data_IF_290662348490
#
_entry.id   IF_290662348490
#
_cell.length_a   1.000
_cell.length_b   1.000
_cell.length_c   1.000
_cell.angle_alpha   90.00
_cell.angle_beta   90.00
_cell.angle_gamma   90.00
#
_symmetry.space_group_name_H-M   'P 1'
#
loop_
_entity.id
_entity.type
_entity.pdbx_description
1 polymer ?
#
# COMPACT_ATOMS: atom_id res chain seq x y z
N UNK A 1 -9.51 59.31 12.25
CA UNK A 1 -9.98 58.31 13.22
C UNK A 1 -10.62 57.32 11.92
N UNK A 2 -11.31 57.77 10.73
CA UNK A 2 -12.39 57.13 10.03
C UNK A 2 -11.05 56.44 8.84
N UNK A 3 -10.05 57.13 8.24
CA UNK A 3 -9.03 56.74 7.52
C UNK A 3 -8.18 55.33 8.21
N UNK A 4 -8.14 55.37 9.37
CA UNK A 4 -7.40 54.60 10.36
C UNK A 4 -8.01 52.78 10.16
N UNK A 5 -9.37 52.78 10.54
CA UNK A 5 -10.68 52.03 10.37
C UNK A 5 -10.54 51.51 8.85
N UNK A 6 -10.26 52.01 7.67
CA UNK A 6 -10.53 51.59 6.39
C UNK A 6 -9.01 50.97 6.51
N UNK A 7 -7.66 51.25 6.76
CA UNK A 7 -6.92 50.52 6.80
C UNK A 7 -6.68 49.40 7.15
N UNK A 8 -7.47 49.34 8.73
CA UNK A 8 -7.26 48.16 9.50
C UNK A 8 -8.68 46.95 8.55
N UNK A 9 -9.62 47.44 8.07
CA UNK A 9 -10.24 46.35 7.14
C UNK A 9 -9.79 45.86 6.46
N UNK A 10 -8.52 46.67 5.70
CA UNK A 10 -8.24 46.09 4.61
C UNK A 10 -6.83 44.97 4.76
N UNK A 11 -6.54 45.32 5.88
CA UNK A 11 -5.24 44.00 6.40
C UNK A 11 -6.53 42.77 6.70
N UNK A 12 -7.37 42.54 7.40
CA UNK A 12 -8.28 41.64 7.78
C UNK A 12 -8.70 41.00 6.96
N UNK A 13 -8.68 41.41 5.52
CA UNK A 13 -9.43 41.04 4.17
C UNK A 13 -7.78 40.05 3.43
N UNK A 14 -6.56 40.58 3.82
CA UNK A 14 -5.51 39.67 3.14
C UNK A 14 -5.16 38.89 3.95
N UNK A 15 -5.75 38.33 4.96
CA UNK A 15 -5.16 37.09 6.15
C UNK A 15 -6.65 35.82 6.01
N UNK A 16 -7.33 36.13 5.30
CA UNK A 16 -8.48 35.59 5.32
C UNK A 16 -8.38 34.57 3.82
N UNK A 17 -7.04 35.14 2.79
CA UNK A 17 -6.97 34.12 1.96
C UNK A 17 -5.97 33.31 1.81
N UNK A 18 -5.23 32.67 3.28
CA UNK A 18 -4.01 31.65 3.14
C UNK A 18 -4.63 30.57 3.98
N UNK A 19 -5.50 30.30 3.80
CA UNK A 19 -6.26 28.84 4.13
C UNK A 19 -6.98 28.34 2.90
N UNK A 20 -5.92 27.95 1.93
CA UNK A 20 -5.81 26.93 0.79
C UNK A 20 -5.53 25.77 1.24
N UNK A 21 -6.13 24.54 1.89
CA UNK A 21 -5.89 23.34 2.30
C UNK A 21 -4.83 22.93 1.26
N UNK A 22 -3.90 22.90 1.41
CA UNK A 22 -2.61 22.02 0.67
C UNK A 22 -3.35 20.82 -0.03
N UNK A 23 -3.58 21.04 -1.19
CA UNK A 23 -3.85 19.48 -1.83
C UNK A 23 -3.00 18.51 -2.62
N UNK A 24 -1.57 18.88 -2.37
CA UNK A 24 -0.39 18.21 -2.64
C UNK A 24 0.48 18.49 -1.55
N UNK A 25 1.16 17.51 -0.66
CA UNK A 25 2.15 17.10 0.71
C UNK A 25 2.65 16.05 0.31
N UNK A 26 4.30 16.20 0.46
CA UNK A 26 4.97 14.71 0.80
C UNK A 26 5.00 14.55 2.54
N UNK A 27 4.46 14.90 3.01
CA UNK A 27 4.13 15.21 4.59
C UNK A 27 2.67 15.36 5.02
N UNK A 28 2.20 14.33 5.52
CA UNK A 28 1.26 14.19 6.34
C UNK A 28 0.89 12.71 7.41
N UNK A 29 -0.21 12.99 7.94
CA UNK A 29 -0.78 12.09 9.03
C UNK A 29 -0.53 11.15 7.96
N UNK A 30 -1.46 11.21 7.03
CA UNK A 30 -2.09 9.56 6.10
C UNK A 30 -0.58 9.45 5.30
N UNK A 31 0.39 9.94 5.38
CA UNK A 31 1.66 9.42 4.64
C UNK A 31 2.69 8.90 5.99
N UNK A 32 2.53 9.35 7.09
CA UNK A 32 3.14 8.46 8.34
C UNK A 32 1.98 7.20 8.50
N UNK A 33 0.80 7.31 8.80
CA UNK A 33 0.23 6.05 8.67
C UNK A 33 0.53 4.94 7.33
N UNK A 34 0.11 5.39 6.26
CA UNK A 34 0.61 4.52 5.71
C UNK A 34 2.49 3.69 5.16
N UNK A 35 3.09 4.87 5.91
CA UNK A 35 4.74 3.97 5.89
C UNK A 35 4.70 3.07 6.80
N UNK A 36 3.53 3.36 8.62
CA UNK A 36 3.41 2.14 8.77
C UNK A 36 3.22 0.86 8.73
N UNK A 37 2.08 1.18 7.56
CA UNK A 37 1.32 -0.15 6.92
C UNK A 37 2.62 -0.79 6.26
N UNK A 38 3.69 -0.30 5.28
CA UNK A 38 4.80 -0.82 4.69
C UNK A 38 5.42 -1.66 5.75
N UNK A 39 5.75 -0.76 6.67
CA UNK A 39 6.69 -1.44 7.73
C UNK A 39 5.91 -2.60 8.79
N UNK A 40 4.73 -2.86 8.74
CA UNK A 40 4.32 -3.53 9.23
C UNK A 40 3.86 -5.11 8.56
N UNK A 41 3.37 -4.42 7.14
CA UNK A 41 4.20 -5.79 6.46
C UNK A 41 5.49 -6.53 5.68
N UNK A 42 6.38 -5.55 5.85
CA UNK A 42 8.01 -5.76 6.00
C UNK A 42 8.23 -6.75 7.51
N UNK A 43 7.53 -6.53 8.48
CA UNK A 43 7.92 -7.06 9.77
C UNK A 43 6.80 -8.32 9.78
N UNK A 44 5.96 -8.39 9.18
CA UNK A 44 4.69 -9.84 9.15
C UNK A 44 4.04 -9.06 10.75
N UNK A 45 3.80 -7.97 10.56
CA UNK A 45 2.93 -7.43 11.75
C UNK A 45 1.59 -7.29 11.31
N UNK A 46 0.86 -8.17 11.03
CA UNK A 46 -0.75 -8.84 9.81
C UNK A 46 -1.51 -7.96 10.88
N UNK A 47 -1.60 -8.12 11.99
CA UNK A 47 -2.73 -7.25 13.13
C UNK A 47 -2.48 -6.11 13.09
N UNK A 48 -1.35 -5.52 13.53
CA UNK A 48 -1.28 -3.90 13.32
C UNK A 48 -1.25 -3.56 12.05
N UNK A 49 -1.05 -3.94 10.73
CA UNK A 49 -1.11 -3.52 9.90
C UNK A 49 -3.04 -3.23 9.16
N UNK A 50 -3.54 -4.53 9.96
CA UNK A 50 -5.02 -4.77 9.83
C UNK A 50 -5.78 -3.36 10.00
N UNK A 51 -4.88 -2.82 11.24
CA UNK A 51 -5.58 -1.47 12.09
C UNK A 51 -5.62 -0.42 11.30
N UNK A 52 -5.02 -0.19 10.37
CA UNK A 52 -4.69 1.21 10.13
C UNK A 52 -6.13 1.10 8.35
N UNK A 53 -6.85 -0.23 8.44
CA UNK A 53 -7.36 0.03 7.59
C UNK A 53 -8.74 0.01 8.10
N UNK A 54 -10.11 0.73 7.44
CA UNK A 54 -11.35 0.43 8.01
C UNK A 54 -12.16 -0.99 7.86
N UNK A 55 -12.87 -1.68 8.79
CA UNK A 55 -13.44 -3.09 8.47
C UNK A 55 -14.44 -3.36 6.82
N UNK A 56 -14.67 -2.26 6.67
CA UNK A 56 -14.93 -2.36 4.90
C UNK A 56 -14.31 -1.65 4.00
N UNK A 57 -13.21 -1.68 4.35
CA UNK A 57 -12.12 -1.50 3.42
C UNK A 57 -11.94 -2.55 2.21
N UNK A 58 -11.79 -1.47 0.56
CA UNK A 58 -12.01 -2.52 -0.63
C UNK A 58 -10.24 -2.58 -0.95
N UNK A 59 -9.40 -3.76 -1.12
CA UNK A 59 -8.48 -3.78 -1.52
C UNK A 59 -8.00 -4.78 -3.02
N UNK A 60 -7.50 -3.57 -4.06
CA UNK A 60 -7.66 -3.91 -5.66
C UNK A 60 -6.25 -4.20 -5.97
N UNK A 61 -5.16 -4.95 -5.40
CA UNK A 61 -4.13 -5.16 -5.94
C UNK A 61 -4.15 -5.94 -6.83
N UNK A 62 -3.57 -5.68 -8.09
CA UNK A 62 -3.71 -5.92 -9.37
C UNK A 62 -5.38 -6.56 -9.59
N UNK A 63 -6.24 -6.28 -9.24
CA UNK A 63 -7.88 -7.28 -9.37
C UNK A 63 -8.36 -5.95 -9.75
N UNK A 64 -9.84 -6.00 -10.01
CA UNK A 64 -10.49 -4.89 -10.69
C UNK A 64 -11.70 -5.00 -9.48
N UNK A 65 -12.98 -3.87 -9.42
CA UNK A 65 -13.71 -3.58 -8.55
C UNK A 65 -14.60 -4.70 -8.04
N UNK A 66 -14.36 -5.44 -8.97
CA UNK A 66 -15.52 -7.00 -9.11
C UNK A 66 -14.61 -7.85 -7.79
N UNK A 67 -13.61 -7.79 -8.31
CA UNK A 67 -13.16 -8.99 -7.50
C UNK A 67 -12.49 -7.98 -6.37
N UNK A 68 -12.39 -6.88 -5.55
CA UNK A 68 -11.69 -6.36 -4.35
C UNK A 68 -11.87 -7.07 -3.42
N UNK A 69 -10.92 -7.64 -2.61
CA UNK A 69 -10.49 -8.40 -1.49
C UNK A 69 -11.06 -7.43 -0.14
N UNK A 70 -10.98 -8.07 0.95
CA UNK A 70 -11.52 -7.48 2.02
C UNK A 70 -10.23 -7.46 2.78
N UNK A 71 -10.03 -6.90 3.69
CA UNK A 71 -8.62 -6.80 4.74
C UNK A 71 -8.47 -8.09 5.14
N UNK A 72 -9.56 -8.94 5.79
CA UNK A 72 -9.27 -10.29 5.73
C UNK A 72 -8.75 -10.91 5.25
N UNK A 73 -9.28 -11.11 3.72
CA UNK A 73 -8.46 -11.51 2.57
C UNK A 73 -7.08 -10.81 2.59
N UNK A 74 -6.91 -9.90 2.00
CA UNK A 74 -5.57 -9.49 2.36
C UNK A 74 -4.44 -9.68 3.19
N UNK A 75 -4.56 -9.92 4.52
CA UNK A 75 -3.95 -10.75 5.24
C UNK A 75 -3.50 -11.72 5.02
N UNK A 76 -4.98 -12.92 4.73
CA UNK A 76 -4.57 -14.02 4.26
C UNK A 76 -3.47 -14.25 3.40
N UNK A 77 -3.72 -13.43 2.57
CA UNK A 77 -2.72 -14.00 1.18
C UNK A 77 -1.46 -13.42 1.65
N UNK A 78 -1.42 -12.09 2.40
CA UNK A 78 0.11 -12.22 2.79
C UNK A 78 1.01 -12.98 3.52
N UNK A 79 0.16 -13.41 4.44
CA UNK A 79 0.72 -14.81 5.42
C UNK A 79 1.08 -16.05 4.37
N UNK A 80 0.18 -16.37 3.12
CA UNK A 80 0.53 -17.27 2.44
C UNK A 80 2.07 -16.89 2.08
N UNK A 81 1.98 -15.85 1.12
CA UNK A 81 2.90 -14.82 0.39
C UNK A 81 4.24 -15.59 1.30
N UNK A 82 4.20 -14.83 2.45
CA UNK A 82 5.32 -15.08 3.73
C UNK A 82 5.91 -16.49 4.07
N UNK A 83 5.46 -17.82 3.74
CA UNK A 83 6.00 -18.75 3.30
C UNK A 83 6.63 -18.99 2.25
N UNK A 84 6.65 -18.52 1.08
CA UNK A 84 7.85 -18.77 0.19
C UNK A 84 8.76 -17.74 0.09
N UNK A 85 8.79 -16.66 0.52
CA UNK A 85 10.12 -15.73 0.73
C UNK A 85 10.53 -16.01 1.94
N UNK A 86 11.85 -15.93 1.99
CA UNK A 86 12.83 -15.80 2.93
C UNK A 86 13.13 -14.29 3.80
N UNK A 87 12.76 -13.55 2.93
CA UNK A 87 13.34 -12.30 3.39
C UNK A 87 12.47 -11.08 1.82
N UNK A 88 11.78 -10.28 2.38
CA UNK A 88 11.57 -9.13 1.32
C UNK A 88 11.26 -7.94 2.39
N UNK A 89 11.09 -6.70 1.20
CA UNK A 89 11.23 -5.38 1.89
C UNK A 89 11.12 -4.49 1.13
N UNK A 90 10.65 -3.05 1.06
CA UNK A 90 10.74 -2.20 0.08
C UNK A 90 12.14 -1.64 0.08
N UNK A 91 12.89 -0.68 -0.81
CA UNK A 91 14.00 -0.57 -0.80
C UNK A 91 14.10 1.23 -0.59
N UNK A 92 14.47 1.62 0.72
CA UNK A 92 14.26 2.63 1.11
C UNK A 92 14.73 3.91 0.22
N UNK A 93 15.84 3.93 -0.84
CA UNK A 93 16.15 5.08 -1.46
C UNK A 93 15.39 5.46 -2.43
N UNK A 94 14.34 3.78 -2.86
CA UNK A 94 13.50 3.87 -4.04
C UNK A 94 11.99 3.80 -3.75
N UNK A 95 11.49 4.39 -2.26
CA UNK A 95 10.25 4.26 -1.62
C UNK A 95 9.77 5.83 -2.01
N UNK A 96 9.29 6.24 -2.54
CA UNK A 96 8.49 8.03 -2.60
C UNK A 96 7.32 7.68 -2.05
N UNK A 97 6.73 8.72 -1.46
CA UNK A 97 4.99 8.87 -1.04
C UNK A 97 5.02 10.39 -1.20
N UNK A 98 3.54 10.32 -1.54
CA UNK A 98 2.74 11.84 -2.03
C UNK A 98 1.38 11.80 -1.31
N UNK A 99 0.94 12.87 -0.67
CA UNK A 99 -0.25 12.99 -0.50
C UNK A 99 -1.60 14.14 -1.49
N UNK A 100 -2.27 13.74 -1.29
CA UNK A 100 -3.24 14.71 -2.96
C UNK A 100 -4.74 14.35 -2.09
N UNK A 101 -5.36 15.77 -2.24
CA UNK A 101 -6.68 16.16 -1.96
C UNK A 101 -7.06 15.79 -3.94
N UNK A 102 -8.30 15.32 -3.92
CA UNK A 102 -8.82 15.23 -4.98
C UNK A 102 -9.86 17.04 -5.22
N UNK A 103 -10.22 16.86 -6.47
CA UNK A 103 -11.74 18.05 -6.44
C UNK A 103 -12.98 16.91 -5.88
N UNK A 104 -12.90 16.32 -5.47
CA UNK A 104 -14.21 15.64 -4.89
C UNK A 104 -13.89 15.88 -3.22
N UNK A 105 -12.82 16.49 -2.89
CA UNK A 105 -12.03 16.57 -1.32
C UNK A 105 -11.57 15.19 -0.92
N UNK A 106 -11.57 14.07 -1.73
CA UNK A 106 -10.86 12.76 -1.13
C UNK A 106 -9.60 13.17 -0.85
N UNK A 107 -8.87 12.00 0.14
CA UNK A 107 -7.60 12.51 0.32
C UNK A 107 -7.31 10.83 0.40
N UNK A 108 -6.11 10.83 -0.75
CA UNK A 108 -5.26 9.65 -1.28
C UNK A 108 -3.86 9.90 -1.08
N UNK A 109 -3.19 8.72 -0.67
CA UNK A 109 -1.94 8.74 -0.50
C UNK A 109 -1.73 7.48 -1.61
N UNK A 110 -0.33 8.21 -2.32
CA UNK A 110 0.01 7.30 -3.37
C UNK A 110 1.60 6.85 -2.81
N UNK A 111 2.41 5.85 -3.13
CA UNK A 111 3.52 5.27 -2.81
C UNK A 111 3.82 4.40 -4.45
N UNK A 112 5.34 4.89 -4.43
CA UNK A 112 5.86 4.02 -5.36
C UNK A 112 7.31 3.75 -4.80
N UNK A 113 7.71 2.28 -4.70
CA UNK A 113 8.59 1.68 -4.02
C UNK A 113 8.86 0.31 -5.02
N UNK A 114 10.83 0.41 -4.83
CA UNK A 114 11.01 -0.87 -5.34
C UNK A 114 11.01 -1.83 -4.42
N UNK A 115 10.08 -3.09 -4.41
CA UNK A 115 9.67 -4.17 -3.84
C UNK A 115 10.89 -5.54 -3.71
N UNK A 116 11.63 -5.65 -3.22
CA UNK A 116 12.67 -6.71 -2.99
C UNK A 116 12.09 -7.88 -2.25
N UNK A 117 12.15 -9.43 -3.07
CA UNK A 117 12.09 -10.37 -2.54
C UNK A 117 13.18 -11.78 -2.56
N UNK A 118 13.44 -12.44 -1.97
CA UNK A 118 14.28 -13.43 -1.84
C UNK A 118 13.46 -15.20 -1.61
N UNK A 119 12.77 -15.80 -2.89
CA UNK A 119 12.79 -17.12 -2.87
C UNK A 119 13.27 -18.03 -1.62
N UNK A 120 12.72 -18.77 -1.07
CA UNK A 120 13.10 -19.92 0.00
C UNK A 120 13.58 -21.02 -0.81
N UNK A 121 13.01 -21.36 -2.25
CA UNK A 121 12.79 -22.46 -2.79
C UNK A 121 14.47 -22.29 -3.85
N UNK A 122 15.10 -21.17 -4.23
CA UNK A 122 15.94 -21.51 -4.54
C UNK A 122 17.06 -20.13 -4.36
N UNK A 123 16.77 -19.68 -3.48
CA UNK A 123 17.22 -18.27 -2.60
C UNK A 123 17.58 -17.22 -4.00
N UNK A 124 16.53 -17.04 -4.92
CA UNK A 124 17.01 -15.75 -5.73
C UNK A 124 16.30 -14.58 -5.51
N UNK A 125 16.94 -14.01 -5.78
CA UNK A 125 16.31 -12.23 -5.35
C UNK A 125 15.66 -11.48 -6.64
N UNK A 126 14.20 -11.30 -6.38
CA UNK A 126 12.95 -11.09 -7.59
C UNK A 126 12.98 -9.14 -7.03
N UNK A 127 13.42 -8.44 -7.98
CA UNK A 127 12.54 -6.77 -7.64
C UNK A 127 11.72 -6.76 -8.68
N UNK A 128 10.94 -5.58 -8.13
CA UNK A 128 9.25 -5.72 -9.03
C UNK A 128 8.84 -4.78 -8.23
N UNK A 129 8.95 -3.20 -9.19
CA UNK A 129 8.52 -1.87 -9.08
C UNK A 129 7.21 -2.06 -8.71
N UNK A 130 6.55 -1.10 -7.74
CA UNK A 130 4.99 -1.53 -7.20
C UNK A 130 4.99 0.10 -7.37
N UNK A 131 3.83 0.46 -7.43
CA UNK A 131 2.67 1.64 -6.97
C UNK A 131 1.30 1.17 -7.11
N UNK A 132 1.37 1.93 -5.54
CA UNK A 132 0.07 1.63 -4.66
C UNK A 132 -0.84 3.02 -4.51
N UNK A 133 -1.87 3.12 -4.24
CA UNK A 133 -2.48 4.79 -3.25
C UNK A 133 -3.99 3.78 -2.96
N UNK A 134 -4.05 4.49 -1.66
CA UNK A 134 -4.62 4.69 -0.93
C UNK A 134 -5.64 5.44 0.00
N UNK A 135 -7.43 5.78 -0.41
CA UNK A 135 -7.64 6.62 0.20
C UNK A 135 -8.21 6.34 1.44
N UNK A 136 -8.26 7.75 2.41
CA UNK A 136 -8.22 7.85 3.81
C UNK A 136 -9.76 8.37 3.64
N UNK A 137 -10.08 8.04 4.81
CA UNK A 137 -11.32 8.68 6.10
C UNK A 137 -11.08 8.84 7.21
N UNK A 138 -10.83 9.66 7.98
CA UNK A 138 -10.92 9.92 9.19
C UNK A 138 -9.70 8.90 9.83
N UNK A 139 -8.57 9.41 8.82
CA UNK A 139 -6.96 8.41 9.40
C UNK A 139 -7.01 6.81 8.94
N UNK A 140 -8.20 6.49 8.43
CA UNK A 140 -8.22 4.73 7.97
C UNK A 140 -8.26 5.15 6.82
N UNK A 141 -7.71 4.23 6.17
CA UNK A 141 -7.59 3.55 4.83
C UNK A 141 -8.87 3.03 4.44
N UNK A 142 -9.66 3.26 3.67
CA UNK A 142 -11.06 2.63 3.06
C UNK A 142 -11.10 1.90 1.78
N UNK A 143 -10.01 2.40 0.91
CA UNK A 143 -9.87 1.57 -0.35
C UNK A 143 -7.89 1.98 -0.51
N UNK A 144 -8.12 0.78 -1.08
CA UNK A 144 -6.29 0.65 -1.53
C UNK A 144 -6.21 -0.44 -3.47
N UNK A 145 -5.29 0.35 -3.73
CA UNK A 145 -5.21 -0.42 -5.23
C UNK A 145 -3.91 -0.25 -5.12
N UNK A 146 -3.42 -1.02 -6.35
CA UNK A 146 -2.04 -1.57 -6.24
C UNK A 146 -1.74 -2.03 -7.77
N UNK A 147 -0.61 -2.03 -8.33
CA UNK A 147 -0.18 -2.30 -9.18
C UNK A 147 1.15 -2.48 -9.60
N UNK A 148 1.72 -4.17 -9.63
CA UNK A 148 2.51 -4.64 -9.83
C UNK A 148 3.06 -5.58 -10.98
N UNK A 149 3.45 -6.28 -11.42
CA UNK A 149 4.26 -7.23 -12.21
C UNK A 149 5.05 -8.45 -11.68
N UNK A 150 4.15 -9.44 -11.09
CA UNK A 150 4.92 -10.57 -10.36
C UNK A 150 4.93 -11.52 -10.96
N UNK A 151 4.75 -11.54 -12.66
CA UNK A 151 4.62 -12.61 -13.48
C UNK A 151 6.27 -13.60 -13.57
N UNK A 152 7.59 -13.05 -12.98
CA UNK A 152 8.52 -13.45 -13.09
C UNK A 152 8.50 -14.67 -11.77
N UNK A 153 8.05 -14.36 -10.87
CA UNK A 153 7.79 -14.98 -9.21
C UNK A 153 6.96 -16.10 -9.93
N UNK A 154 6.31 -15.85 -10.68
CA UNK A 154 5.14 -17.00 -10.81
C UNK A 154 5.34 -17.32 -11.77
N UNK A 155 6.23 -17.69 -12.86
CA UNK A 155 6.78 -18.50 -13.90
C UNK A 155 7.60 -19.27 -13.29
N UNK A 156 8.46 -18.92 -12.43
CA UNK A 156 9.37 -19.67 -11.59
C UNK A 156 8.91 -20.76 -10.60
N UNK A 157 7.72 -20.43 -9.71
CA UNK A 157 7.05 -21.09 -9.06
C UNK A 157 6.32 -22.29 -9.92
N UNK A 158 6.09 -21.64 -11.06
CA UNK A 158 4.98 -22.84 -11.82
C UNK A 158 6.35 -23.81 -12.40
N UNK A 159 7.49 -23.50 -12.67
CA UNK A 159 8.45 -24.38 -13.33
C UNK A 159 8.62 -25.35 -12.49
N UNK A 160 9.28 -25.07 -11.13
CA UNK A 160 9.32 -25.37 -9.89
C UNK A 160 8.88 -26.73 -9.62
N UNK A 161 7.04 -26.56 -9.68
CA UNK A 161 6.17 -27.63 -9.72
C UNK A 161 6.68 -28.69 -11.01
N UNK A 162 6.52 -28.61 -12.46
CA UNK A 162 7.11 -29.23 -13.03
C UNK A 162 8.36 -30.06 -13.26
N UNK A 163 9.35 -29.55 -12.12
CA UNK A 163 10.01 -30.13 -12.20
C UNK A 163 10.21 -31.16 -10.63
N UNK A 164 9.09 -30.86 -9.89
CA UNK A 164 9.12 -31.83 -8.78
C UNK A 164 8.84 -33.29 -8.68
N UNK A 165 9.43 -34.36 -8.97
CA UNK A 165 9.01 -35.83 -9.18
C UNK A 165 7.39 -35.35 -8.89
N UNK A 166 6.42 -36.65 -9.58
CA UNK A 166 5.38 -36.61 -8.89
C UNK A 166 4.93 -37.11 -8.12
N UNK A 167 4.25 -37.27 -6.95
CA UNK A 167 4.32 -37.60 -5.56
C UNK A 167 4.38 -38.84 -5.56
N UNK A 168 4.77 -39.78 -5.24
CA UNK A 168 4.18 -41.74 -5.23
C UNK A 168 3.39 -41.48 -4.67
N UNK A 169 1.84 -41.96 -5.88
CA UNK A 169 0.74 -42.23 -5.57
C UNK A 169 1.06 -43.21 -3.91
N UNK A 170 0.60 -43.08 -2.97
CA UNK A 170 0.84 -44.06 -1.77
C UNK A 170 -0.34 -45.02 -2.34
N UNK A 171 0.20 -46.05 -2.78
CA UNK A 171 -0.89 -47.45 -2.40
C UNK A 171 -0.53 -48.00 -1.29
N UNK A 172 -2.04 -47.36 -0.89
CA UNK A 172 -2.53 -48.13 0.31
C UNK A 172 -2.96 -49.53 -0.21
N UNK A 173 -1.70 -50.47 -0.08
CA UNK A 173 -2.26 -51.90 -0.16
C UNK A 173 -2.38 -52.33 1.39
N UNK A 174 -3.91 -52.77 1.55
CA UNK A 174 -4.23 -53.10 2.38
C UNK A 174 -4.02 -53.40 3.78
#
# INVERSE_FOLDING_TARGET
MKKLILLGFSIVLFAACNQQTKRYTQQSKEIDTYKQVIKDYENQNWESMATHYTDTAKILNNVTEKNAQTVAQLVSQNKQDATIFSSWNFVPEESEYEMVVTDKGETWVNFWGLWQGRLTSNNQLYEIPAHITARFIDGKIVKEVGYWDNSSIALELEKQKEVAPPEAAMQTKE
#
